data_IF_454769586220
#
_entry.id   IF_454769586220
#
_cell.length_a   1.000
_cell.length_b   1.000
_cell.length_c   1.000
_cell.angle_alpha   90.00
_cell.angle_beta   90.00
_cell.angle_gamma   90.00
#
_symmetry.space_group_name_H-M   'P 1'
#
loop_
_entity.id
_entity.type
_entity.pdbx_description
1 polymer ?
#
# COMPACT_ATOMS: atom_id res chain seq x y z
N UNK A 1 4.11 1.31 17.05
CA UNK A 1 5.69 1.68 16.87
C UNK A 1 5.59 3.18 16.43
N UNK A 2 7.14 3.82 16.52
CA UNK A 2 7.36 5.21 16.56
C UNK A 2 7.72 5.82 15.21
N UNK A 3 8.22 4.92 14.12
CA UNK A 3 8.83 5.07 13.01
C UNK A 3 7.34 6.19 11.74
N UNK A 4 8.28 6.96 11.57
CA UNK A 4 7.64 7.76 10.77
C UNK A 4 8.30 8.17 9.16
N UNK A 5 7.60 7.47 8.42
CA UNK A 5 7.48 7.78 6.96
C UNK A 5 8.12 9.13 6.35
N UNK A 6 7.94 10.42 7.58
CA UNK A 6 8.19 10.91 6.42
C UNK A 6 9.78 11.79 6.64
N UNK A 7 10.73 10.86 7.36
CA UNK A 7 11.76 11.11 7.68
C UNK A 7 12.47 9.54 6.31
N UNK A 8 12.10 9.19 5.35
CA UNK A 8 12.13 8.23 4.42
C UNK A 8 12.25 8.79 3.51
N UNK A 9 12.85 8.79 2.89
CA UNK A 9 13.43 9.20 1.00
C UNK A 9 13.79 7.96 0.17
N UNK A 10 13.27 7.84 -1.15
CA UNK A 10 13.48 6.53 -2.06
C UNK A 10 14.73 7.15 -2.39
N UNK A 11 15.37 5.88 -2.48
CA UNK A 11 16.86 6.07 -2.89
C UNK A 11 17.42 4.50 -3.44
N UNK A 12 18.41 4.81 -4.61
CA UNK A 12 18.54 3.22 -5.13
C UNK A 12 19.32 2.34 -3.95
N UNK A 13 19.20 1.36 -4.18
CA UNK A 13 19.43 0.08 -3.05
C UNK A 13 21.18 0.34 -2.92
N UNK A 14 21.08 0.38 -1.90
CA UNK A 14 23.24 0.25 -1.92
C UNK A 14 24.05 -1.18 -2.25
N UNK A 15 22.63 -2.21 -2.35
CA UNK A 15 23.25 -3.44 -2.55
C UNK A 15 23.23 -4.14 -4.18
N UNK A 16 22.78 -3.29 -4.88
CA UNK A 16 22.65 -3.10 -6.58
C UNK A 16 23.76 -2.55 -7.22
N UNK A 17 24.01 -3.03 -7.39
CA UNK A 17 24.57 -2.93 -9.00
C UNK A 17 24.35 -1.29 -9.79
N UNK A 18 25.02 -0.26 -9.88
CA UNK A 18 24.38 0.76 -10.27
C UNK A 18 23.72 0.81 -11.57
N UNK A 19 24.50 0.11 -12.33
CA UNK A 19 24.34 -0.32 -13.82
C UNK A 19 22.97 -1.51 -13.89
N UNK A 20 21.67 -1.99 -12.84
CA UNK A 20 20.75 -2.59 -12.77
C UNK A 20 20.05 -1.68 -11.78
N UNK A 21 20.15 -0.89 -11.00
CA UNK A 21 19.27 -0.16 -10.24
C UNK A 21 18.66 1.08 -10.86
N UNK A 22 17.58 1.17 -10.98
CA UNK A 22 16.71 2.21 -10.74
C UNK A 22 17.31 3.64 -9.91
N UNK A 23 17.06 4.68 -10.36
CA UNK A 23 17.00 6.22 -10.06
C UNK A 23 15.54 6.90 -9.61
N UNK A 24 15.80 7.85 -8.90
CA UNK A 24 14.44 8.64 -8.81
C UNK A 24 14.29 9.56 -9.86
N UNK A 25 14.82 9.62 -10.86
CA UNK A 25 15.10 10.24 -12.23
C UNK A 25 14.14 9.65 -13.42
N UNK A 26 14.31 8.00 -12.81
CA UNK A 26 13.62 7.68 -13.94
C UNK A 26 11.74 7.61 -13.38
N UNK A 27 11.17 7.69 -12.36
CA UNK A 27 10.08 7.82 -11.99
C UNK A 27 9.65 9.39 -11.59
N UNK A 28 10.22 10.37 -11.48
CA UNK A 28 10.26 12.04 -11.89
C UNK A 28 9.34 12.18 -13.12
N UNK A 29 8.55 12.93 -12.94
CA UNK A 29 7.87 13.06 -14.85
C UNK A 29 7.03 12.32 -15.58
N UNK A 30 7.65 10.52 -14.90
CA UNK A 30 6.86 9.76 -15.78
C UNK A 30 5.58 9.80 -15.94
N UNK A 31 4.97 9.92 -14.88
CA UNK A 31 3.60 9.74 -15.02
C UNK A 31 3.26 8.57 -14.22
N UNK A 32 4.00 7.81 -13.39
CA UNK A 32 3.95 6.29 -12.26
C UNK A 32 4.27 7.38 -11.00
N UNK A 33 3.85 6.58 -10.07
CA UNK A 33 4.29 6.45 -8.77
C UNK A 33 5.26 5.56 -8.43
N UNK A 34 5.95 6.11 -7.37
CA UNK A 34 7.06 4.79 -6.51
C UNK A 34 6.05 3.86 -5.87
N UNK A 35 5.60 2.98 -5.87
CA UNK A 35 4.77 2.07 -5.56
C UNK A 35 5.11 0.89 -4.78
N UNK A 36 5.32 0.79 -3.23
CA UNK A 36 5.94 -0.12 -1.98
C UNK A 36 5.09 -1.60 -2.70
N UNK A 37 6.18 -2.26 -2.72
CA UNK A 37 5.69 -4.04 -2.46
C UNK A 37 5.38 -4.37 -1.39
N UNK A 38 6.56 -4.18 -0.27
CA UNK A 38 6.26 -4.55 1.46
C UNK A 38 6.11 -2.78 1.91
N UNK A 39 5.32 -2.61 1.96
CA UNK A 39 4.61 -1.12 2.54
C UNK A 39 5.46 -0.48 4.09
N UNK A 40 5.71 0.69 3.85
CA UNK A 40 6.53 1.41 5.16
C UNK A 40 5.39 1.25 6.36
N UNK A 41 4.37 0.76 6.10
CA UNK A 41 2.99 1.01 7.30
C UNK A 41 3.34 -0.33 8.30
N UNK A 42 3.94 -0.94 7.78
CA UNK A 42 4.13 -2.65 8.60
C UNK A 42 5.18 -2.81 9.25
N UNK A 43 6.55 -1.69 9.06
CA UNK A 43 7.59 -1.47 9.76
C UNK A 43 7.53 -0.61 11.03
N UNK A 44 6.61 0.34 11.06
CA UNK A 44 6.55 0.63 12.23
C UNK A 44 7.39 0.67 13.31
N UNK A 45 7.17 -0.31 13.50
CA UNK A 45 8.43 -1.12 15.16
C UNK A 45 9.65 -0.80 15.05
N UNK A 46 10.23 -0.11 13.44
CA UNK A 46 11.40 -0.18 13.58
C UNK A 46 11.91 0.94 12.31
N UNK A 47 13.09 2.28 12.74
CA UNK A 47 13.04 3.39 11.51
C UNK A 47 13.95 2.97 10.68
N UNK A 48 14.58 1.62 10.40
CA UNK A 48 16.00 0.98 10.07
C UNK A 48 15.19 0.32 9.09
N UNK A 49 13.74 -0.46 9.47
CA UNK A 49 13.39 -1.70 8.36
C UNK A 49 12.48 -0.18 7.37
N UNK A 50 11.77 0.45 8.30
CA UNK A 50 10.77 1.40 7.69
C UNK A 50 11.59 1.96 6.40
N UNK A 51 12.99 2.71 6.64
CA UNK A 51 14.00 3.39 5.49
C UNK A 51 14.05 2.12 4.52
N UNK A 52 14.42 1.09 5.21
CA UNK A 52 14.90 -0.07 4.21
C UNK A 52 13.42 -0.52 2.77
N UNK A 53 12.29 0.25 2.66
CA UNK A 53 11.53 -0.32 2.54
C UNK A 53 11.12 1.13 0.84
N UNK A 54 11.92 2.06 1.67
CA UNK A 54 12.37 2.95 0.31
C UNK A 54 13.49 3.19 -0.23
N UNK A 55 14.08 1.78 -0.46
CA UNK A 55 14.88 1.37 -1.37
C UNK A 55 14.48 0.93 -3.09
N UNK A 56 14.73 1.57 -3.79
CA UNK A 56 14.08 1.34 -5.44
C UNK A 56 13.91 -0.44 -5.52
N UNK A 57 15.08 -1.01 -5.34
CA UNK A 57 14.66 -2.26 -5.44
C UNK A 57 13.29 -2.98 -4.85
N UNK A 58 12.40 -2.14 -3.97
CA UNK A 58 11.28 -2.59 -3.16
C UNK A 58 10.29 -1.88 -4.00
N UNK A 59 10.20 -1.25 -5.29
CA UNK A 59 9.49 -0.57 -5.85
C UNK A 59 9.64 -0.84 -7.02
N UNK A 60 7.85 -0.42 -7.21
CA UNK A 60 7.52 -0.40 -9.17
C UNK A 60 6.82 0.81 -9.61
N UNK A 61 6.84 0.89 -10.71
CA UNK A 61 6.01 2.13 -11.15
C UNK A 61 4.59 1.66 -11.69
N UNK A 62 4.10 2.83 -10.45
CA UNK A 62 2.38 1.66 -10.10
C UNK A 62 1.62 3.39 -10.20
N UNK A 63 0.21 2.81 -10.86
CA UNK A 63 -0.78 3.84 -11.19
C UNK A 63 -1.02 5.04 -9.55
N UNK A 64 -1.03 6.14 -9.48
CA UNK A 64 -1.47 6.88 -8.38
C UNK A 64 -3.02 6.59 -7.65
N UNK A 65 -3.25 6.23 -8.52
CA UNK A 65 -5.12 6.19 -7.64
C UNK A 65 -5.00 4.68 -7.01
N UNK A 66 -4.83 3.53 -7.85
CA UNK A 66 -4.17 2.26 -7.27
C UNK A 66 -3.68 1.89 -6.42
N UNK A 67 -2.39 3.29 -6.28
CA UNK A 67 -1.38 3.19 -4.94
C UNK A 67 -1.99 3.40 -3.77
N UNK A 68 -2.49 4.92 -4.01
CA UNK A 68 -3.24 5.28 -2.83
C UNK A 68 -4.56 4.87 -2.42
N UNK A 69 -5.46 4.29 -3.01
CA UNK A 69 -6.59 3.67 -3.31
C UNK A 69 -6.97 2.15 -3.00
N UNK A 70 -7.06 1.54 -4.03
CA UNK A 70 -7.48 -0.26 -3.72
C UNK A 70 -5.55 -0.86 -3.45
N UNK A 71 -4.75 -1.03 -3.27
CA UNK A 71 -3.43 -1.30 -3.41
C UNK A 71 -3.40 -0.96 -1.91
N UNK A 72 -3.63 0.08 -0.86
CA UNK A 72 -2.97 0.76 -0.11
C UNK A 72 -4.67 0.14 0.87
N UNK A 73 -5.84 -0.62 0.58
CA UNK A 73 -6.89 -1.12 1.05
C UNK A 73 -6.70 -2.35 1.05
N UNK A 74 -5.90 -2.69 0.33
CA UNK A 74 -5.42 -4.15 0.57
C UNK A 74 -4.34 -4.72 1.49
N UNK A 75 -3.31 -3.41 1.88
CA UNK A 75 -2.23 -2.85 2.81
C UNK A 75 -2.68 -3.07 3.95
N UNK A 76 -3.85 -2.37 3.95
CA UNK A 76 -4.71 -2.42 5.31
C UNK A 76 -5.31 -3.61 5.89
N UNK A 77 -5.75 -4.57 4.85
CA UNK A 77 -6.57 -5.22 5.35
C UNK A 77 -4.93 -6.54 5.51
N UNK A 78 -4.43 -6.63 4.89
CA UNK A 78 -3.04 -7.37 5.59
C UNK A 78 -2.76 -7.03 6.85
N UNK A 79 -3.00 -5.56 7.48
CA UNK A 79 -2.10 -4.90 8.91
C UNK A 79 -3.65 -5.70 9.78
N UNK A 80 -4.86 -5.47 9.39
CA UNK A 80 -5.92 -6.02 9.82
C UNK A 80 -6.16 -7.75 10.49
N UNK A 81 -5.53 -8.17 9.70
CA UNK A 81 -5.81 -9.81 9.65
C UNK A 81 -4.60 -9.77 10.99
N UNK A 82 -3.99 -9.07 11.45
CA UNK A 82 -2.81 -8.91 12.76
C UNK A 82 -3.90 -9.37 13.87
N UNK A 83 -4.47 -8.45 13.57
CA UNK A 83 -5.83 -8.79 14.53
C UNK A 83 -6.35 -9.90 15.04
N UNK A 84 -6.28 -11.26 13.97
CA UNK A 84 -6.97 -12.37 14.26
C UNK A 84 -6.34 -13.06 13.89
N UNK A 85 -5.04 -13.30 13.58
CA UNK A 85 -3.85 -14.21 13.73
C UNK A 85 -2.18 -13.79 14.16
N UNK A 86 -1.92 -14.59 14.66
CA UNK A 86 -0.35 -14.36 15.56
C UNK A 86 0.80 -14.29 14.67
N UNK A 87 0.16 -14.83 13.48
CA UNK A 87 1.35 -14.43 11.95
C UNK A 87 0.79 -14.44 10.92
N UNK A 88 1.65 -13.18 10.06
CA UNK A 88 0.84 -13.24 8.65
C UNK A 88 2.17 -12.80 7.58
N UNK A 89 2.09 -13.45 6.40
CA UNK A 89 3.42 -13.57 5.87
C UNK A 89 2.54 -13.06 4.77
N UNK A 90 3.51 -12.09 3.92
CA UNK A 90 2.87 -11.32 2.29
C UNK A 90 4.36 -11.41 1.52
N UNK A 91 3.79 -12.04 0.32
CA UNK A 91 4.70 -11.94 -0.95
C UNK A 91 3.93 -11.10 -1.91
N UNK A 92 4.77 -9.75 -1.99
CA UNK A 92 4.24 -9.15 -3.32
C UNK A 92 5.01 -8.88 -4.22
N UNK A 93 4.02 -8.53 -5.68
CA UNK A 93 5.31 -8.22 -6.69
C UNK A 93 4.51 -7.80 -8.38
N UNK A 94 5.00 -7.24 -9.32
CA UNK A 94 4.72 -6.95 -10.46
C UNK A 94 4.15 -8.32 -11.34
N UNK A 95 3.42 -8.24 -12.26
CA UNK A 95 3.38 -8.88 -13.56
C UNK A 95 3.16 -8.12 -15.01
N UNK A 96 3.43 -8.44 -15.77
CA UNK A 96 3.09 -8.15 -17.22
C UNK A 96 2.81 -9.25 -18.12
N UNK A 97 0.96 -9.27 -18.09
CA UNK A 97 0.28 -10.36 -18.17
C UNK A 97 0.18 -9.83 -20.06
N UNK A 98 -0.15 -11.27 -20.60
CA UNK A 98 -0.23 -11.00 -22.24
C UNK A 98 -2.07 -10.42 -22.56
N UNK A 99 -2.57 -9.59 -23.53
CA UNK A 99 -3.63 -9.55 -23.83
C UNK A 99 -4.28 -10.14 -25.59
N UNK A 100 -4.85 -10.29 -25.22
CA UNK A 100 -5.42 -11.12 -26.50
C UNK A 100 -5.75 -9.84 -27.77
N UNK A 101 -5.22 -9.37 -29.05
CA UNK A 101 -5.43 -8.71 -29.91
C UNK A 101 -6.54 -9.17 -30.73
N UNK A 102 -7.35 -8.62 -31.82
CA UNK A 102 -8.11 -8.87 -32.67
C UNK A 102 -8.16 -9.93 -33.55
N UNK A 103 -6.67 -10.08 -34.02
CA UNK A 103 -6.27 -11.32 -35.06
C UNK A 103 -6.28 -12.52 -33.95
N UNK A 104 -6.13 -12.55 -32.75
CA UNK A 104 -6.15 -13.78 -31.71
C UNK A 104 -5.01 -13.71 -31.08
N UNK A 105 -3.60 -13.30 -32.00
CA UNK A 105 -2.63 -13.42 -31.02
C UNK A 105 -2.58 -12.92 -29.73
N UNK A 106 -1.58 -13.50 -28.68
CA UNK A 106 -1.38 -12.89 -27.75
C UNK A 106 0.05 -12.72 -27.38
N UNK A 107 0.06 -11.12 -27.24
CA UNK A 107 1.29 -10.26 -27.23
C UNK A 107 1.20 -9.76 -25.32
N UNK A 108 2.47 -10.24 -24.60
CA UNK A 108 2.58 -8.94 -23.61
C UNK A 108 3.02 -7.30 -24.00
N UNK A 109 2.68 -6.55 -23.85
CA UNK A 109 3.16 -4.99 -23.87
C UNK A 109 2.97 -3.91 -22.59
N UNK A 110 4.19 -3.45 -22.48
CA UNK A 110 4.44 -3.02 -21.12
C UNK A 110 5.60 -2.03 -21.41
N UNK A 111 5.09 -0.55 -20.72
CA UNK A 111 5.96 0.54 -21.08
C UNK A 111 7.27 0.23 -19.91
N UNK A 112 8.27 0.79 -20.53
CA UNK A 112 9.26 1.28 -19.91
C UNK A 112 9.71 2.83 -19.09
N UNK A 113 9.96 3.26 -17.97
CA UNK A 113 9.89 4.91 -17.83
C UNK A 113 11.52 4.76 -18.03
N UNK A 114 12.21 6.38 -17.99
CA UNK A 114 13.63 6.67 -17.49
C UNK A 114 14.32 6.58 -18.82
N UNK A 115 16.06 6.20 -17.77
CA UNK A 115 16.88 6.23 -18.96
C UNK A 115 17.40 4.64 -18.19
N UNK A 116 17.11 4.36 -17.07
CA UNK A 116 17.22 3.12 -17.16
C UNK A 116 16.12 2.16 -17.04
N UNK A 117 15.16 2.39 -18.42
CA UNK A 117 13.88 1.45 -18.65
C UNK A 117 13.27 0.42 -18.21
N UNK A 118 12.32 1.24 -16.50
CA UNK A 118 12.13 0.17 -15.84
C UNK A 118 11.28 0.32 -16.05
N UNK A 119 10.62 -1.09 -15.95
CA UNK A 119 9.46 -1.93 -16.33
C UNK A 119 8.02 -1.48 -15.11
N UNK A 120 7.18 -0.97 -16.19
CA UNK A 120 5.59 -0.60 -15.73
C UNK A 120 4.87 -1.36 -15.80
N UNK A 121 4.19 -2.42 -14.82
CA UNK A 121 3.94 -3.88 -14.84
C UNK A 121 2.17 -3.28 -14.93
N UNK A 122 1.45 -4.47 -15.86
CA UNK A 122 0.36 -4.54 -16.00
C UNK A 122 -0.81 -4.59 -14.93
N UNK A 123 -0.09 -5.83 -14.19
CA UNK A 123 -0.82 -6.31 -12.67
C UNK A 123 0.44 -5.88 -11.55
N UNK A 124 -0.49 -6.60 -10.66
CA UNK A 124 0.08 -6.20 -9.43
C UNK A 124 -0.39 -7.78 -8.66
N UNK A 125 0.70 -8.23 -8.02
CA UNK A 125 0.15 -9.74 -7.12
C UNK A 125 0.25 -9.55 -6.08
N UNK A 126 -0.62 -10.19 -5.02
CA UNK A 126 -0.29 -10.42 -3.41
C UNK A 126 -0.67 -11.86 -3.15
N UNK A 127 0.20 -12.63 -2.48
CA UNK A 127 -0.23 -13.94 -1.81
C UNK A 127 0.22 -13.68 -0.06
N UNK A 128 -1.36 -14.09 0.78
CA UNK A 128 -1.13 -14.16 1.96
C UNK A 128 -1.21 -15.19 2.44
N UNK A 129 -0.59 -15.34 3.51
CA UNK A 129 0.08 -16.65 4.11
C UNK A 129 -0.41 -16.18 6.08
N UNK A 130 -1.13 -16.91 6.33
CA UNK A 130 -1.42 -16.65 8.12
C UNK A 130 -1.87 -17.90 8.54
N UNK A 131 -1.13 -17.70 9.60
CA UNK A 131 -1.27 -18.75 11.27
C UNK A 131 -2.25 -18.28 12.37
N UNK A 132 -3.12 -19.03 12.90
CA UNK A 132 -3.79 -18.55 14.07
C UNK A 132 -3.33 -18.05 14.98
N UNK A 133 -1.87 -19.32 15.03
CA UNK A 133 -1.29 -18.89 16.55
C UNK A 133 0.17 -20.35 16.34
N UNK A 134 1.13 -20.14 17.09
CA UNK A 134 2.07 -21.08 16.88
C UNK A 134 1.62 -22.28 17.19
N UNK A 135 0.90 -22.69 18.20
CA UNK A 135 0.25 -23.50 19.16
C UNK A 135 -1.11 -24.12 18.73
N UNK A 136 -1.69 -23.67 17.70
CA UNK A 136 -2.88 -23.65 16.85
C UNK A 136 -2.70 -25.08 15.86
N UNK A 137 -3.74 -26.09 15.94
CA UNK A 137 -3.94 -27.05 15.06
C UNK A 137 -4.86 -26.59 14.15
N UNK A 138 -5.30 -25.51 14.34
CA UNK A 138 -6.14 -25.20 12.67
C UNK A 138 -5.05 -25.01 11.29
N UNK A 139 -5.36 -25.52 10.18
CA UNK A 139 -5.05 -25.30 9.33
C UNK A 139 -4.19 -23.63 8.96
N UNK A 140 -2.99 -23.30 8.10
CA UNK A 140 -2.67 -22.02 7.91
C UNK A 140 -4.21 -21.70 6.55
N UNK A 141 -3.95 -20.47 6.87
CA UNK A 141 -5.21 -19.57 6.02
C UNK A 141 -4.34 -19.45 4.43
N UNK A 142 -4.33 -19.38 3.33
CA UNK A 142 -3.90 -18.92 2.14
C UNK A 142 -4.95 -17.95 1.08
N UNK A 143 -4.17 -16.67 0.59
CA UNK A 143 -5.18 -16.48 -0.40
C UNK A 143 -4.03 -15.30 -1.86
N UNK A 144 -4.05 -16.11 -3.16
CA UNK A 144 -3.74 -14.99 -3.82
C UNK A 144 -4.52 -14.40 -4.67
N UNK A 145 -3.86 -12.88 -4.75
CA UNK A 145 -4.48 -11.74 -5.62
C UNK A 145 -3.96 -10.95 -6.93
N UNK A 146 -4.63 -11.18 -7.46
CA UNK A 146 -4.22 -10.27 -8.77
C UNK A 146 -4.86 -9.55 -9.22
N UNK A 147 -4.08 -7.86 -8.88
CA UNK A 147 -5.15 -6.71 -9.39
C UNK A 147 -4.54 -5.40 -10.90
N UNK A 148 -4.81 -5.05 -11.69
CA UNK A 148 -4.28 -4.29 -12.37
C UNK A 148 -3.79 -3.63 -12.03
N UNK A 149 -2.93 -2.66 -12.49
CA UNK A 149 -2.17 -1.23 -12.10
C UNK A 149 -2.91 -0.33 -12.68
N UNK A 150 -4.30 -0.20 -12.71
CA UNK A 150 -5.24 0.68 -13.06
C UNK A 150 -6.13 1.40 -11.34
N UNK A 151 -6.95 2.60 -12.01
CA UNK A 151 -7.66 2.91 -11.17
C UNK A 151 -8.54 1.55 -10.91
N UNK A 152 -9.28 1.17 -9.51
CA UNK A 152 -10.50 0.27 -9.07
C UNK A 152 -10.84 0.79 -7.77
N UNK A 153 -12.45 1.27 -7.88
CA UNK A 153 -12.94 2.08 -7.17
C UNK A 153 -13.82 1.12 -5.80
N UNK A 154 -14.38 1.48 -5.33
CA UNK A 154 -14.95 0.74 -4.28
C UNK A 154 -16.67 -0.09 -4.36
N UNK A 155 -16.41 -0.61 -5.55
CA UNK A 155 -17.50 -1.41 -6.12
C UNK A 155 -17.11 -2.89 -6.18
N UNK A 156 -16.00 -2.67 -6.63
CA UNK A 156 -15.12 -4.15 -6.12
C UNK A 156 -14.46 -4.83 -4.89
N UNK A 157 -14.53 -6.24 -4.83
CA UNK A 157 -14.28 -6.68 -3.74
C UNK A 157 -13.00 -7.04 -3.60
N UNK A 158 -12.07 -7.16 -2.94
CA UNK A 158 -11.06 -7.95 -3.37
C UNK A 158 -11.16 -9.81 -3.64
N UNK A 159 -11.90 -10.07 -3.14
CA UNK A 159 -13.01 -11.76 -3.84
C UNK A 159 -12.47 -11.42 -4.87
N UNK A 160 -12.74 -10.27 -5.69
CA UNK A 160 -12.97 -9.99 -7.22
C UNK A 160 -11.88 -10.43 -7.94
N UNK A 161 -10.74 -10.31 -7.12
CA UNK A 161 -9.31 -10.04 -8.17
C UNK A 161 -8.98 -11.63 -7.34
N UNK A 162 -9.12 -12.33 -6.60
CA UNK A 162 -9.02 -13.81 -6.13
C UNK A 162 -8.52 -14.74 -7.40
N UNK A 163 -7.50 -15.45 -7.36
CA UNK A 163 -6.88 -16.42 -8.32
C UNK A 163 -6.41 -17.57 -7.52
N UNK A 164 -6.17 -18.59 -8.21
CA UNK A 164 -5.77 -19.67 -7.57
C UNK A 164 -4.07 -19.77 -7.12
N UNK A 165 -3.31 -19.83 -6.26
CA UNK A 165 -1.90 -19.68 -6.00
C UNK A 165 -1.17 -20.58 -7.52
N UNK A 166 -1.56 -22.07 -7.47
CA UNK A 166 -1.19 -22.31 -8.83
C UNK A 166 -1.40 -21.57 -10.64
N UNK A 167 -2.23 -20.84 -10.20
CA UNK A 167 -2.36 -19.92 -11.46
C UNK A 167 -1.90 -18.68 -11.54
N UNK A 168 -1.71 -17.97 -10.28
CA UNK A 168 -0.93 -17.03 -9.89
C UNK A 168 0.94 -17.28 -10.34
N UNK A 169 1.21 -18.86 -9.94
CA UNK A 169 2.68 -19.53 -10.00
C UNK A 169 3.12 -19.88 -11.43
N UNK A 170 2.07 -19.81 -12.47
CA UNK A 170 2.18 -20.08 -13.55
C UNK A 170 2.37 -18.66 -14.70
N UNK A 171 1.90 -17.69 -13.84
CA UNK A 171 1.60 -16.29 -14.64
C UNK A 171 2.94 -15.63 -13.90
N UNK A 172 3.65 -15.97 -13.35
CA UNK A 172 5.04 -14.96 -12.58
C UNK A 172 5.99 -16.05 -12.32
N UNK A 173 6.05 -17.77 -13.03
CA UNK A 173 6.94 -18.26 -13.03
C UNK A 173 7.91 -18.42 -11.39
N UNK A 174 7.29 -18.29 -10.43
CA UNK A 174 7.66 -18.50 -9.17
C UNK A 174 6.92 -19.62 -8.38
N UNK A 175 7.59 -19.94 -7.36
CA UNK A 175 6.92 -20.77 -6.47
C UNK A 175 6.88 -19.96 -4.93
N UNK A 176 5.86 -20.45 -4.26
CA UNK A 176 5.30 -19.07 -3.35
C UNK A 176 5.26 -20.12 -2.46
N UNK A 177 5.96 -20.12 -0.59
CA UNK A 177 5.65 -20.83 0.68
C UNK A 177 6.21 -22.18 0.03
N UNK A 178 7.41 -22.62 -0.55
CA UNK A 178 7.58 -24.07 -1.11
C UNK A 178 7.65 -24.97 0.07
N UNK A 179 7.90 -24.10 1.12
CA UNK A 179 7.55 -25.41 2.34
C UNK A 179 6.33 -26.06 3.01
N UNK A 180 5.31 -25.27 2.43
CA UNK A 180 3.70 -25.87 2.99
C UNK A 180 3.51 -26.64 1.93
N UNK A 181 2.60 -27.37 2.24
CA UNK A 181 1.73 -28.32 1.59
C UNK A 181 -0.01 -28.04 1.26
N UNK A 182 0.41 -26.97 0.07
CA UNK A 182 -0.89 -26.57 -0.19
C UNK A 182 -1.69 -27.01 -0.52
N UNK A 183 -1.64 -28.57 -0.57
CA UNK A 183 -3.08 -29.62 -0.78
C UNK A 183 -3.78 -29.82 0.29
N UNK A 184 -3.32 -30.21 1.58
CA UNK A 184 -3.89 -30.38 2.74
C UNK A 184 -3.77 -29.73 3.66
N UNK A 185 -3.09 -28.70 3.58
CA UNK A 185 -2.30 -27.48 5.10
C UNK A 185 -3.06 -26.33 5.20
N UNK A 186 -3.88 -25.88 3.96
CA UNK A 186 -3.76 -24.51 3.86
C UNK A 186 -5.64 -24.73 3.24
N UNK A 187 -6.56 -23.61 4.34
CA UNK A 187 -7.97 -23.02 3.44
C UNK A 187 -7.42 -21.94 2.90
N UNK A 188 -9.03 -21.37 2.22
CA UNK A 188 -8.83 -20.13 1.42
C UNK A 188 -9.05 -19.14 2.48
N UNK A 189 -8.26 -18.45 2.32
CA UNK A 189 -8.56 -16.94 3.14
C UNK A 189 -9.80 -16.12 2.89
N UNK A 190 -10.69 -16.33 2.32
CA UNK A 190 -11.91 -15.72 2.00
C UNK A 190 -12.90 -16.82 2.54
N UNK A 191 -12.71 -17.91 2.97
CA UNK A 191 -13.73 -18.36 3.34
C UNK A 191 -13.61 -18.65 5.01
N UNK A 192 -12.49 -18.34 5.26
CA UNK A 192 -12.19 -18.18 6.91
C UNK A 192 -11.96 -16.86 7.32
N UNK A 193 -11.72 -15.80 6.57
CA UNK A 193 -11.90 -14.44 7.04
C UNK A 193 -12.41 -13.86 6.02
N UNK A 194 -12.57 -12.01 6.09
CA UNK A 194 -14.12 -11.91 5.57
C UNK A 194 -13.31 -11.38 4.31
N UNK A 195 -11.84 -11.36 3.53
CA UNK A 195 -11.66 -10.69 2.65
C UNK A 195 -12.22 -8.90 2.21
N UNK A 196 -12.55 -8.93 3.22
CA UNK A 196 -13.38 -7.30 2.85
C UNK A 196 -12.72 -6.97 3.11
N UNK A 197 -12.09 -5.40 2.24
CA UNK A 197 -11.29 -4.43 2.31
C UNK A 197 -12.07 -2.87 3.02
N UNK A 198 -11.63 -2.32 3.70
CA UNK A 198 -12.34 -1.47 4.36
C UNK A 198 -13.18 -0.04 3.21
N UNK A 199 -14.32 0.23 3.36
CA UNK A 199 -15.50 0.78 3.09
C UNK A 199 -15.23 2.39 2.54
N UNK A 200 -16.11 2.86 1.60
CA UNK A 200 -15.76 4.02 1.04
C UNK A 200 -16.05 5.64 2.54
N UNK A 201 -16.53 4.97 3.12
CA UNK A 201 -16.92 5.81 4.40
C UNK A 201 -15.85 5.84 5.19
N UNK A 202 -15.48 4.40 5.65
CA UNK A 202 -14.22 4.47 7.04
C UNK A 202 -12.80 4.72 6.33
N UNK A 203 -12.97 4.66 5.29
CA UNK A 203 -11.58 4.74 4.64
C UNK A 203 -11.22 6.39 3.88
N UNK A 204 -12.09 6.98 3.58
CA UNK A 204 -11.89 8.77 3.70
C UNK A 204 -12.04 8.99 5.23
N UNK A 205 -12.35 8.65 6.12
CA UNK A 205 -12.08 9.18 7.36
C UNK A 205 -10.82 9.12 8.03
N UNK A 206 -10.16 7.78 7.04
CA UNK A 206 -8.72 7.48 7.11
C UNK A 206 -7.80 8.30 6.84
N UNK A 207 -8.24 8.54 5.62
CA UNK A 207 -7.42 9.21 4.92
C UNK A 207 -7.59 10.86 5.53
N UNK A 208 -8.73 11.32 5.71
CA UNK A 208 -8.97 12.59 5.99
C UNK A 208 -8.31 12.69 7.89
N UNK A 209 -8.17 11.63 8.61
CA UNK A 209 -7.06 12.02 9.56
C UNK A 209 -5.88 11.98 9.47
N UNK A 210 -5.32 11.32 8.38
CA UNK A 210 -3.83 11.66 8.15
C UNK A 210 -3.40 13.05 7.63
N UNK A 211 -4.53 13.80 6.75
CA UNK A 211 -4.23 15.25 6.15
C UNK A 211 -4.66 15.92 7.58
N UNK A 212 -4.84 15.54 7.73
CA UNK A 212 -5.09 16.27 9.34
C UNK A 212 -4.14 16.42 10.35
N UNK A 213 -3.48 14.84 10.72
CA UNK A 213 -2.13 15.04 11.17
C UNK A 213 -1.51 15.92 10.63
N UNK A 214 -1.08 15.49 9.08
CA UNK A 214 0.18 16.62 8.19
C UNK A 214 -0.10 17.55 8.11
N UNK A 215 -1.26 17.87 8.56
CA UNK A 215 -1.68 19.69 8.28
C UNK A 215 -0.69 20.82 8.69
N UNK A 216 -0.22 21.85 7.83
CA UNK A 216 1.10 22.47 8.61
C UNK A 216 0.33 23.91 8.28
N UNK A 217 -1.09 23.95 8.38
CA UNK A 217 -1.63 25.81 8.41
C UNK A 217 -3.00 25.24 8.68
N UNK A 218 -3.35 26.30 9.43
CA UNK A 218 -4.90 26.14 9.79
C UNK A 218 -6.09 25.80 7.93
N UNK A 219 -5.21 26.59 7.17
CA UNK A 219 -6.53 26.69 5.90
C UNK A 219 -6.06 25.07 5.09
N UNK A 220 -4.66 24.22 5.95
CA UNK A 220 -4.57 22.81 5.09
C UNK A 220 -5.57 22.05 6.24
N UNK A 221 -5.76 22.05 7.34
CA UNK A 221 -6.34 21.71 8.41
C UNK A 221 -7.89 21.79 7.99
N UNK A 222 -8.57 23.11 7.80
CA UNK A 222 -9.92 23.36 7.37
C UNK A 222 -10.42 22.14 6.22
N UNK A 223 -9.23 22.42 5.17
CA UNK A 223 -9.79 22.39 3.81
C UNK A 223 -10.06 20.46 4.19
N UNK A 224 -9.27 19.72 4.58
CA UNK A 224 -9.49 18.61 4.68
C UNK A 224 -10.76 18.05 5.31
N UNK A 225 -10.95 18.84 6.86
CA UNK A 225 -12.55 18.43 6.90
C UNK A 225 -13.81 18.90 5.93
N UNK A 226 -13.17 20.23 5.15
CA UNK A 226 -14.26 20.56 3.94
C UNK A 226 -14.75 19.31 3.14
N UNK A 227 -13.50 18.52 2.35
CA UNK A 227 -13.41 18.23 1.75
C UNK A 227 -14.31 16.16 2.18
N UNK A 228 -14.12 16.27 3.64
CA UNK A 228 -14.66 15.01 4.23
C UNK A 228 -15.93 15.43 4.15
N UNK A 229 -16.99 16.42 4.48
CA UNK A 229 -18.45 17.14 4.34
C UNK A 229 -18.78 17.30 3.21
N UNK A 230 -17.95 17.49 2.12
CA UNK A 230 -18.31 17.10 -0.10
C UNK A 230 -18.40 16.00 -0.07
N UNK A 231 -17.95 14.73 0.91
CA UNK A 231 -18.10 14.16 0.41
C UNK A 231 -19.32 13.08 1.09
N UNK A 232 -20.20 13.94 1.81
CA UNK A 232 -21.23 13.60 2.32
C UNK A 232 -20.93 12.75 4.23
N UNK A 233 -19.89 12.44 4.58
CA UNK A 233 -19.56 11.81 5.77
C UNK A 233 -19.11 12.90 6.89
N UNK A 234 -20.15 12.21 7.58
CA UNK A 234 -19.90 13.08 9.43
C UNK A 234 -18.51 12.58 9.83
N UNK A 235 -17.35 13.32 10.58
CA UNK A 235 -16.22 13.26 11.31
C UNK A 235 -16.62 12.13 12.24
N UNK A 236 -16.12 10.74 12.97
CA UNK A 236 -15.90 10.10 13.98
C UNK A 236 -15.71 11.73 14.85
N UNK A 237 -15.81 10.46 16.52
CA UNK A 237 -14.95 11.21 18.16
C UNK A 237 -13.57 11.51 17.55
N UNK A 238 -13.02 10.42 17.01
CA UNK A 238 -11.43 10.30 16.91
C UNK A 238 -10.91 10.94 16.36
N UNK A 239 -11.64 11.59 14.82
CA UNK A 239 -11.16 12.96 13.76
C UNK A 239 -11.92 13.98 14.48
N UNK A 240 -12.67 14.09 15.39
CA UNK A 240 -12.74 15.24 16.33
C UNK A 240 -11.65 15.75 16.75
N UNK A 241 -11.16 14.75 17.92
CA UNK A 241 -10.06 14.84 18.92
C UNK A 241 -8.99 15.11 18.69
N UNK A 242 -8.87 14.85 16.83
CA UNK A 242 -7.47 14.78 16.30
C UNK A 242 -7.40 16.52 15.87
N UNK A 243 -7.93 16.64 14.89
CA UNK A 243 -8.89 18.23 14.02
C UNK A 243 -8.14 19.29 15.81
N UNK A 244 -9.33 18.78 16.77
CA UNK A 244 -8.73 20.31 17.74
C UNK A 244 -7.28 20.22 18.10
N UNK A 245 -6.52 18.47 18.38
CA UNK A 245 -5.56 18.95 19.14
C UNK A 245 -4.61 19.37 18.10
N UNK A 246 -4.68 19.49 16.81
CA UNK A 246 -3.82 19.99 15.54
C UNK A 246 -4.27 21.30 15.08
N UNK A 247 -5.51 22.00 15.48
CA UNK A 247 -5.71 23.20 15.62
C UNK A 247 -4.67 24.04 16.86
N UNK A 248 -5.26 23.52 18.15
CA UNK A 248 -4.48 23.94 19.20
C UNK A 248 -3.01 23.80 18.92
N UNK A 249 -2.56 22.92 17.90
CA UNK A 249 -0.53 23.23 18.31
C UNK A 249 -0.21 24.24 17.05
N UNK A 250 -1.09 24.16 15.59
CA UNK A 250 -1.09 24.78 14.95
C UNK A 250 -0.81 26.56 15.01
N UNK A 251 -2.16 27.05 15.95
CA UNK A 251 -2.35 28.20 16.93
C UNK A 251 -0.75 28.41 17.78
N UNK A 252 -0.99 27.61 18.29
CA UNK A 252 0.44 27.97 19.44
C UNK A 252 1.85 27.96 18.65
N UNK A 253 2.34 27.49 17.54
CA UNK A 253 2.99 27.29 16.69
C UNK A 253 3.42 28.74 16.10
N UNK A 254 1.89 29.53 15.60
CA UNK A 254 1.72 30.48 14.90
C UNK A 254 1.98 31.98 16.14
N UNK A 255 1.44 31.82 17.14
CA UNK A 255 1.89 32.36 18.34
C UNK A 255 3.49 33.05 18.54
N UNK A 256 3.96 31.81 19.02
CA UNK A 256 5.29 31.26 19.00
C UNK A 256 5.83 32.61 17.81
N UNK A 257 5.63 32.05 16.52
CA UNK A 257 6.52 32.82 15.43
C UNK A 257 6.57 34.42 15.47
N UNK A 258 4.91 34.91 15.61
CA UNK A 258 4.59 36.24 16.51
C UNK A 258 5.54 36.75 17.19
N UNK A 259 5.90 35.77 18.35
CA UNK A 259 6.55 36.69 19.10
C UNK A 259 8.20 36.63 18.91
N UNK A 260 8.70 35.76 18.47
CA UNK A 260 9.83 35.40 17.68
C UNK A 260 10.27 36.35 16.72
N UNK A 261 9.25 37.03 16.19
CA UNK A 261 9.37 38.63 14.72
C UNK A 261 9.44 39.21 15.27
N UNK A 262 9.05 39.57 16.64
CA UNK A 262 8.80 41.63 17.19
C UNK A 262 10.14 41.13 18.08
N UNK A 263 11.11 40.15 18.27
CA UNK A 263 12.47 40.07 19.26
C UNK A 263 13.51 40.12 18.55
N UNK A 264 13.38 40.36 17.15
CA UNK A 264 14.82 41.18 16.30
C UNK A 264 14.38 41.93 15.54
#
# INVERSE_FOLDING_TARGET
>A
GNADRRHCKFRPDPNIPLMFSAVNEDYLGSGWSRGHMAPAGDNKFSTRAMAETFYLSNIVPQNYENNAGFWNRMEMYCRELTERFEDVWVVSGPLTLPQTNGDGKKTVTYQVIGKDDVAVPSHLYKVILARRNRTSTEPLVLGAFVVPNNPIGFSHQLSDFQVNVEDLEKMSGLVFFPQVDKTNDVKNICEVDTCKLIGFKEFTLYITARKVQSARTLHRLEKAMSELREAGIEPDEYLLKLHKKKEEELLQEKQAAAREGKAG
#
